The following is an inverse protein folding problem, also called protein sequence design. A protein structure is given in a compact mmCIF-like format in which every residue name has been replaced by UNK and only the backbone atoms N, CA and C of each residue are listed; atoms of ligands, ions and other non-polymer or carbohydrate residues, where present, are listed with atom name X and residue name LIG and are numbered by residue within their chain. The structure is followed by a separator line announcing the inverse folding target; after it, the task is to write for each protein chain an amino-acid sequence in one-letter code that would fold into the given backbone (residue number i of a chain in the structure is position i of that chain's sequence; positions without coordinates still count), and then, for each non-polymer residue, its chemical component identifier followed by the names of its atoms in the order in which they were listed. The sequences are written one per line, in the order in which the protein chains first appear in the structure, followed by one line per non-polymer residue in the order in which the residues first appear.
data_IF_534596849430
#
_entry.id   IF_534596849430
#
_cell.length_a   1.000
_cell.length_b   1.000
_cell.length_c   1.000
_cell.angle_alpha   90.00
_cell.angle_beta   90.00
_cell.angle_gamma   90.00
#
_symmetry.space_group_name_H-M   'P 1'
#
loop_
_entity.id
_entity.type
_entity.pdbx_description
1 polymer ?
#
# COMPACT_ATOMS: atom_id res chain seq x y z
N UNK A 1 2.19 37.56 -19.98
CA UNK A 1 2.53 36.62 -19.92
C UNK A 1 1.61 35.12 -19.50
N UNK A 2 1.10 34.95 -20.42
CA UNK A 2 -0.03 34.21 -20.79
C UNK A 2 0.02 32.85 -21.78
N UNK A 3 0.58 32.03 -21.67
CA UNK A 3 0.00 30.95 -22.12
C UNK A 3 -0.41 29.60 -21.60
N UNK A 4 -1.64 30.29 -21.44
CA UNK A 4 -2.18 29.33 -20.63
C UNK A 4 -3.39 27.95 -21.40
N UNK A 5 -2.56 27.26 -22.02
CA UNK A 5 -3.43 26.08 -23.10
C UNK A 5 -4.23 25.61 -22.27
N UNK A 6 -5.55 25.51 -22.24
CA UNK A 6 -6.27 24.75 -21.22
C UNK A 6 -6.95 23.87 -22.28
N UNK A 7 -6.75 22.35 -22.56
CA UNK A 7 -7.51 21.56 -23.19
C UNK A 7 -8.36 21.33 -22.33
N UNK A 8 -9.41 21.16 -22.39
CA UNK A 8 -10.92 20.94 -22.05
C UNK A 8 -11.49 19.87 -22.78
N UNK A 9 -10.93 18.94 -21.77
CA UNK A 9 -11.34 17.38 -21.94
C UNK A 9 -12.80 17.05 -21.65
N UNK A 10 -13.25 17.05 -22.67
CA UNK A 10 -15.24 16.73 -22.47
C UNK A 10 -16.16 15.50 -22.47
N UNK A 11 -14.68 14.56 -22.31
CA UNK A 11 -15.26 13.19 -22.10
C UNK A 11 -14.37 11.99 -22.14
N UNK A 12 -15.00 10.94 -21.92
CA UNK A 12 -13.62 9.77 -21.62
C UNK A 12 -12.88 9.26 -23.30
N UNK A 13 -13.69 9.65 -24.09
CA UNK A 13 -13.49 9.12 -25.26
C UNK A 13 -12.06 9.95 -25.75
N UNK A 14 -11.79 11.34 -25.59
CA UNK A 14 -10.76 12.16 -25.83
C UNK A 14 -9.67 11.36 -24.73
N UNK A 15 -9.94 11.63 -23.56
CA UNK A 15 -8.85 10.66 -22.34
C UNK A 15 -8.05 9.90 -23.46
N UNK A 16 -8.96 9.14 -23.67
CA UNK A 16 -8.34 7.89 -24.51
C UNK A 16 -7.46 7.96 -25.60
N UNK A 17 -7.82 9.25 -26.34
CA UNK A 17 -6.96 9.19 -27.68
C UNK A 17 -6.02 9.95 -26.83
N UNK A 18 -6.16 10.59 -26.12
CA UNK A 18 -4.85 11.83 -25.93
C UNK A 18 -3.96 10.11 -24.96
N UNK A 19 -4.06 9.52 -24.61
CA UNK A 19 -3.33 8.42 -23.56
C UNK A 19 -2.74 7.41 -24.95
N UNK A 20 -3.30 7.15 -25.71
CA UNK A 20 -2.95 6.27 -26.77
C UNK A 20 -1.95 7.41 -28.10
N UNK A 21 -1.96 8.23 -28.23
CA UNK A 21 -0.64 9.55 -28.42
C UNK A 21 0.23 9.50 -27.67
N UNK A 22 0.71 9.05 -26.59
CA UNK A 22 1.72 9.09 -25.92
C UNK A 22 2.55 8.37 -26.40
N UNK A 23 3.89 8.29 -25.82
CA UNK A 23 5.00 7.10 -25.62
C UNK A 23 4.48 6.27 -24.79
N UNK A 24 5.21 5.22 -25.07
CA UNK A 24 4.86 4.16 -23.68
C UNK A 24 5.37 4.33 -22.58
N UNK A 25 6.38 5.28 -22.58
CA UNK A 25 7.01 5.88 -21.53
C UNK A 25 6.45 7.00 -20.64
N UNK A 26 5.88 7.84 -21.41
CA UNK A 26 4.91 9.05 -20.80
C UNK A 26 4.00 8.08 -20.05
N UNK A 27 2.99 7.33 -20.59
CA UNK A 27 1.90 6.45 -20.62
C UNK A 27 2.00 6.31 -19.37
N UNK A 28 3.61 5.22 -19.33
CA UNK A 28 3.99 4.54 -18.02
C UNK A 28 4.15 5.78 -16.65
N UNK A 29 4.48 6.86 -16.67
CA UNK A 29 5.07 7.67 -15.86
C UNK A 29 3.60 8.57 -15.61
N UNK A 30 2.42 8.24 -16.46
CA UNK A 30 1.28 9.18 -15.73
C UNK A 30 1.13 8.18 -15.10
N UNK A 31 0.55 7.09 -15.60
CA UNK A 31 -0.24 6.11 -14.89
C UNK A 31 0.75 5.49 -13.01
N UNK A 32 2.18 5.66 -13.04
CA UNK A 32 2.81 5.68 -12.07
C UNK A 32 2.60 6.92 -10.85
N UNK A 33 2.29 8.25 -11.45
CA UNK A 33 2.32 9.14 -10.94
C UNK A 33 0.72 9.28 -10.24
N UNK A 34 -0.03 8.90 -11.35
CA UNK A 34 -1.83 8.59 -10.73
C UNK A 34 -1.84 6.94 -9.70
N UNK A 35 -1.62 6.71 -9.46
CA UNK A 35 -1.31 5.16 -8.77
C UNK A 35 -0.76 5.68 -7.49
N UNK A 36 0.41 6.56 -7.58
CA UNK A 36 1.13 6.90 -6.51
C UNK A 36 0.35 7.94 -5.23
N UNK A 37 -0.45 8.88 -6.43
CA UNK A 37 -1.04 10.00 -5.73
C UNK A 37 -2.25 8.85 -4.92
N UNK A 38 -2.90 8.21 -5.91
CA UNK A 38 -3.54 7.15 -4.48
C UNK A 38 -3.22 6.48 -3.16
N UNK A 39 -2.25 5.88 -3.58
CA UNK A 39 -1.50 5.01 -2.55
C UNK A 39 -1.13 5.78 -1.76
N UNK A 40 -0.88 7.50 -1.87
CA UNK A 40 -0.46 8.02 -0.39
C UNK A 40 -1.68 8.23 0.57
N UNK A 41 -2.57 8.36 -0.47
CA UNK A 41 -4.33 8.47 0.52
C UNK A 41 -4.60 6.91 1.08
N UNK A 42 -4.19 5.80 0.50
CA UNK A 42 -4.30 4.91 1.34
C UNK A 42 -3.62 4.84 2.24
N UNK A 43 -2.31 4.80 2.28
CA UNK A 43 -0.94 4.89 3.49
C UNK A 43 -1.58 6.14 4.54
N UNK A 44 -2.11 7.25 4.25
CA UNK A 44 -2.53 7.53 5.10
C UNK A 44 -4.17 7.67 5.77
N UNK A 45 -4.62 6.61 5.01
CA UNK A 45 -5.60 5.66 5.90
C UNK A 45 -5.10 4.53 6.29
N UNK A 46 -4.50 4.03 6.23
CA UNK A 46 -4.09 2.55 6.89
C UNK A 46 -3.06 2.89 7.79
N UNK A 47 -2.39 4.41 8.33
CA UNK A 47 -1.57 5.05 9.14
C UNK A 47 -2.22 5.71 10.30
N UNK A 48 -3.14 6.13 10.00
CA UNK A 48 -4.27 7.14 10.83
C UNK A 48 -4.60 5.77 11.65
N UNK A 49 -4.62 4.40 11.42
CA UNK A 49 -6.12 3.38 11.83
C UNK A 49 -4.81 2.48 12.65
N UNK A 50 -3.81 2.65 12.25
CA UNK A 50 -2.34 1.80 12.48
C UNK A 50 -2.64 1.73 14.36
N UNK A 51 -2.56 0.65 15.24
CA UNK A 51 -2.82 0.54 16.32
C UNK A 51 -1.50 1.31 17.09
N UNK A 52 -1.60 2.36 17.99
CA UNK A 52 -0.11 2.62 19.01
C UNK A 52 0.02 1.70 20.34
N UNK A 53 1.62 0.92 20.61
CA UNK A 53 1.28 0.18 21.30
C UNK A 53 1.15 0.97 22.41
N UNK A 54 0.69 0.22 23.71
CA UNK A 54 0.11 0.44 24.85
C UNK A 54 1.11 0.11 25.51
N UNK A 55 0.62 0.22 26.94
CA UNK A 55 2.43 0.06 28.19
C UNK A 55 2.76 -0.95 28.29
N UNK A 56 1.53 -1.85 28.28
CA UNK A 56 1.98 -3.26 28.38
C UNK A 56 2.66 -4.36 27.46
N UNK A 57 4.30 -4.12 27.32
CA UNK A 57 4.87 -4.88 26.50
C UNK A 57 4.33 -4.77 24.79
N UNK A 58 5.64 -4.79 24.14
CA UNK A 58 5.01 -5.30 22.54
C UNK A 58 6.52 -5.32 21.70
N UNK A 59 6.26 -6.46 20.84
CA UNK A 59 7.64 -6.03 20.06
C UNK A 59 7.96 -5.15 19.08
N UNK A 60 7.29 -4.63 19.03
CA UNK A 60 7.90 -2.48 17.93
C UNK A 60 7.92 -1.99 19.44
N UNK A 61 8.82 -0.39 19.19
CA UNK A 61 8.56 0.47 19.45
C UNK A 61 7.38 1.06 19.44
N UNK A 62 6.89 1.94 20.27
CA UNK A 62 5.92 3.03 20.24
C UNK A 62 5.46 4.01 18.92
N UNK A 63 4.59 3.43 18.12
CA UNK A 63 4.08 4.83 16.49
C UNK A 63 5.38 3.51 15.44
N UNK A 64 5.84 2.38 15.84
CA UNK A 64 7.19 2.28 14.38
C UNK A 64 6.10 1.38 13.47
N UNK A 65 5.04 0.70 13.68
CA UNK A 65 3.79 0.20 13.21
C UNK A 65 3.36 1.28 12.25
N UNK A 66 2.89 2.77 12.39
CA UNK A 66 2.23 3.80 12.06
C UNK A 66 3.25 4.56 10.89
N UNK A 67 4.62 4.42 11.39
CA UNK A 67 5.79 5.33 10.94
C UNK A 67 6.05 3.88 9.46
N UNK A 68 6.22 2.76 9.64
CA UNK A 68 6.69 1.82 8.58
C UNK A 68 5.60 1.64 7.54
N UNK A 69 4.01 1.90 7.17
CA UNK A 69 3.39 2.01 6.33
C UNK A 69 4.07 2.47 5.29
N UNK A 70 4.67 1.70 4.26
CA UNK A 70 5.22 2.09 3.22
C UNK A 70 4.55 1.90 1.95
N UNK A 71 4.70 3.23 0.73
CA UNK A 71 4.37 2.89 -0.64
C UNK A 71 5.68 2.62 -1.51
N UNK A 72 5.54 1.04 -2.33
CA UNK A 72 6.08 0.89 -2.86
C UNK A 72 5.51 0.65 -4.52
N UNK A 73 6.83 1.15 -4.91
CA UNK A 73 6.83 1.35 -6.69
C UNK A 73 7.32 0.22 -7.85
N UNK A 74 6.38 -0.51 -8.12
CA UNK A 74 7.07 -1.64 -8.90
C UNK A 74 6.86 -1.57 -10.34
N UNK A 75 7.81 -1.41 -11.37
CA UNK A 75 8.06 -1.49 -12.62
C UNK A 75 8.82 -2.50 -13.24
N UNK A 76 8.29 -4.05 -13.16
CA UNK A 76 8.37 -5.13 -13.64
C UNK A 76 8.60 -5.05 -15.03
N UNK A 77 9.68 -6.29 -16.13
CA UNK A 77 9.59 -6.07 -17.15
C UNK A 77 8.68 -6.83 -17.68
N UNK A 78 8.06 -6.31 -18.92
CA UNK A 78 6.65 -6.56 -19.68
C UNK A 78 5.59 -6.91 -18.76
N UNK A 79 5.20 -5.93 -17.69
CA UNK A 79 4.15 -6.18 -16.93
C UNK A 79 3.83 -4.47 -16.99
N UNK A 80 2.33 -4.16 -16.44
CA UNK A 80 1.81 -3.00 -16.15
C UNK A 80 2.55 -2.54 -15.01
N UNK A 81 3.00 -1.16 -14.95
CA UNK A 81 3.75 -0.95 -13.48
C UNK A 81 2.10 -0.93 -12.52
N UNK A 82 2.78 -1.13 -11.13
CA UNK A 82 1.81 -1.11 -9.69
C UNK A 82 2.75 -0.50 -8.51
N UNK A 83 1.43 -0.44 -8.25
CA UNK A 83 2.37 0.41 -6.77
C UNK A 83 1.27 -0.69 -5.43
N UNK A 84 2.32 -0.43 -4.59
CA UNK A 84 1.74 -1.90 -3.11
C UNK A 84 1.85 -0.61 -2.33
N UNK A 85 1.17 -0.72 -1.12
CA UNK A 85 0.61 0.28 -0.07
C UNK A 85 1.04 -1.32 1.31
N UNK A 86 2.13 -1.42 1.77
CA UNK A 86 2.24 -2.51 2.72
C UNK A 86 3.30 -1.67 4.03
N UNK A 87 2.89 -2.69 4.85
CA UNK A 87 4.10 -2.19 5.70
C UNK A 87 5.45 -2.54 5.53
N UNK A 88 6.14 -2.47 6.09
CA UNK A 88 7.75 -2.61 5.83
C UNK A 88 7.91 -3.76 6.38
N UNK A 89 9.30 -4.24 5.60
CA UNK A 89 9.35 -5.52 6.46
C UNK A 89 10.26 -5.72 7.84
N UNK A 90 10.24 -4.93 8.70
CA UNK A 90 10.40 -4.63 9.58
C UNK A 90 9.10 -4.81 11.05
N UNK A 91 8.06 -4.26 10.39
CA UNK A 91 6.42 -4.12 10.73
C UNK A 91 5.44 -5.19 10.38
N UNK A 92 5.86 -6.33 8.91
CA UNK A 92 4.84 -6.68 8.66
C UNK A 92 4.69 -8.30 9.38
N UNK A 93 5.59 -8.34 10.22
CA UNK A 93 5.04 -9.79 10.78
C UNK A 93 3.87 -9.22 11.51
N UNK A 94 4.16 -8.01 12.77
CA UNK A 94 2.91 -7.62 13.60
C UNK A 94 2.01 -7.15 12.92
N UNK A 95 2.16 -6.47 12.04
CA UNK A 95 1.04 -6.27 11.12
C UNK A 95 0.10 -7.09 10.63
N UNK A 96 0.47 -8.52 10.33
CA UNK A 96 -0.11 -9.41 9.80
C UNK A 96 -0.73 -9.73 11.22
N UNK A 97 -0.19 -10.26 11.81
CA UNK A 97 -0.72 -11.02 13.63
C UNK A 97 -1.94 -9.93 13.99
N UNK A 98 -1.90 -8.21 13.75
CA UNK A 98 -3.12 -7.39 14.29
C UNK A 98 -4.28 -7.86 13.45
N UNK A 99 -3.76 -7.71 11.93
CA UNK A 99 -4.64 -7.96 10.92
C UNK A 99 -5.52 -9.08 10.66
N UNK A 100 -5.19 -10.39 11.18
CA UNK A 100 -5.29 -11.99 11.18
C UNK A 100 -5.91 -12.22 12.77
N UNK A 101 -5.47 -11.40 13.64
CA UNK A 101 -5.20 -12.10 15.18
C UNK A 101 -4.59 -13.41 14.90
N UNK A 102 -3.73 -13.62 16.22
CA UNK A 102 -2.85 -15.15 16.29
C UNK A 102 -3.00 -15.69 17.57
N UNK A 103 -2.47 -17.01 17.72
CA UNK A 103 -2.52 -17.73 18.69
C UNK A 103 -1.19 -17.29 19.40
N UNK A 104 -1.40 -17.30 20.68
CA UNK A 104 -0.67 -17.10 21.63
C UNK A 104 0.02 -19.03 22.05
N UNK A 105 0.90 -18.69 22.09
CA UNK A 105 1.83 -20.25 22.03
C UNK A 105 3.35 -20.54 23.38
N UNK A 106 3.09 -20.95 24.11
CA UNK A 106 4.03 -21.11 25.33
C UNK A 106 5.02 -22.59 25.52
N UNK A 107 6.37 -22.56 25.19
CA UNK A 107 7.21 -23.10 24.95
C UNK A 107 7.94 -23.51 23.56
N UNK A 108 7.52 -22.46 22.39
CA UNK A 108 8.61 -22.41 21.10
C UNK A 108 8.41 -23.98 20.29
N UNK A 109 9.43 -23.35 19.22
CA UNK A 109 9.69 -24.21 18.34
C UNK A 109 9.51 -25.83 18.50
N UNK A 110 9.39 -26.67 17.80
CA UNK A 110 9.75 -28.10 17.86
C UNK A 110 11.46 -28.29 17.38
N UNK A 111 12.00 -28.55 17.76
CA UNK A 111 13.53 -29.18 18.03
C UNK A 111 13.98 -30.24 18.50
N UNK A 112 14.71 -30.62 17.01
CA UNK A 112 15.88 -32.13 18.17
C UNK A 112 16.51 -31.73 19.14
N UNK A 113 16.63 -32.03 19.96
CA UNK A 113 17.28 -32.36 21.33
C UNK A 113 18.69 -33.32 21.02
N UNK A 114 19.70 -32.31 21.24
CA UNK A 114 21.37 -33.84 21.28
C UNK A 114 20.93 -34.87 21.61
N UNK A 115 19.92 -35.31 22.70
CA UNK A 115 19.71 -36.94 22.91
C UNK A 115 18.15 -37.38 22.19
N UNK A 116 18.46 -37.22 20.94
CA UNK A 116 17.73 -37.42 19.98
C UNK A 116 15.92 -37.01 20.24
N UNK A 117 15.58 -36.51 21.24
CA UNK A 117 14.12 -36.46 21.69
C UNK A 117 13.63 -34.93 20.89
N UNK A 118 12.29 -35.16 20.31
CA UNK A 118 11.76 -33.96 19.91
C UNK A 118 11.39 -33.19 20.82
N UNK A 119 11.75 -31.51 21.42
CA UNK A 119 10.61 -31.50 22.42
C UNK A 119 9.44 -30.82 21.30
N UNK A 120 8.26 -31.38 21.95
CA UNK A 120 6.93 -31.32 21.19
C UNK A 120 6.59 -29.28 21.10
N UNK A 121 5.95 -29.79 20.04
CA UNK A 121 5.50 -28.09 19.56
C UNK A 121 4.62 -27.57 20.78
N UNK A 122 4.92 -25.94 21.31
CA UNK A 122 4.46 -25.24 22.03
C UNK A 122 3.16 -25.41 22.14
N UNK A 123 2.40 -25.04 23.84
CA UNK A 123 0.94 -25.15 24.15
C UNK A 123 0.24 -24.43 23.83
N UNK A 124 -0.78 -23.74 23.22
CA UNK A 124 -1.54 -22.65 23.19
C UNK A 124 -2.33 -22.56 24.63
N UNK A 125 -2.12 -21.26 24.90
CA UNK A 125 -2.25 -20.31 25.91
C UNK A 125 -2.99 -19.45 25.83
N UNK A 126 -3.33 -18.97 24.67
CA UNK A 126 -4.13 -18.17 24.50
C UNK A 126 -4.67 -17.45 23.30
N UNK A 127 -5.19 -16.77 23.02
CA UNK A 127 -5.48 -16.18 21.89
C UNK A 127 -5.73 -14.91 21.22
N UNK A 128 -5.10 -14.04 20.45
CA UNK A 128 -5.20 -12.55 20.60
C UNK A 128 -6.21 -12.18 19.09
N UNK A 129 -7.60 -11.92 19.60
CA UNK A 129 -8.42 -11.36 18.12
C UNK A 129 -7.61 -10.63 17.19
N UNK A 130 -8.23 -10.82 16.21
CA UNK A 130 -7.73 -9.45 14.87
C UNK A 130 -8.22 -8.16 15.00
N UNK A 131 -7.39 -7.37 15.14
CA UNK A 131 -7.86 -5.97 15.09
C UNK A 131 -7.40 -5.05 13.48
N UNK A 132 -8.40 -5.37 12.61
CA UNK A 132 -8.11 -5.29 11.08
C UNK A 132 -7.99 -3.51 10.98
N UNK A 133 -6.76 -3.55 10.49
CA UNK A 133 -6.56 -2.02 9.92
C UNK A 133 -6.30 -1.38 8.56
N UNK A 134 -5.51 -2.40 8.10
CA UNK A 134 -5.48 -2.35 6.42
C UNK A 134 -6.66 -2.75 6.02
N UNK A 135 -7.69 -3.36 6.60
CA UNK A 135 -8.69 -4.11 5.42
C UNK A 135 -9.46 -2.69 5.80
N UNK A 136 -9.83 -1.82 7.02
CA UNK A 136 -10.61 -0.91 7.53
C UNK A 136 -10.19 0.23 6.39
N UNK A 137 -8.66 0.54 6.70
CA UNK A 137 -8.29 1.80 5.86
C UNK A 137 -8.13 1.94 4.07
N UNK A 138 -8.59 0.38 3.70
CA UNK A 138 -8.58 0.31 2.14
C UNK A 138 -9.99 0.37 2.02
N UNK A 139 -11.52 -0.10 2.44
CA UNK A 139 -12.25 0.32 2.37
C UNK A 139 -13.19 1.20 2.54
N UNK A 140 -12.84 2.09 3.40
CA UNK A 140 -13.14 3.75 3.79
C UNK A 140 -12.48 4.49 2.96
N UNK A 141 -10.73 4.01 2.19
CA UNK A 141 -10.15 5.35 1.54
C UNK A 141 -10.52 4.40 -0.29
N UNK A 142 -11.48 3.52 -0.25
CA UNK A 142 -11.36 3.30 -1.65
C UNK A 142 -12.00 4.69 -2.99
N UNK A 143 -13.23 5.07 -2.36
CA UNK A 143 -13.58 6.08 -3.30
C UNK A 143 -12.87 7.39 -3.75
N UNK A 144 -12.17 7.55 -2.30
CA UNK A 144 -10.78 9.10 -2.26
C UNK A 144 -10.20 8.84 -3.10
N UNK A 145 -9.30 7.30 -3.20
CA UNK A 145 -8.09 6.61 -4.15
C UNK A 145 -8.63 6.75 -5.80
N UNK A 146 -9.42 6.23 -5.74
CA UNK A 146 -10.05 5.78 -7.39
C UNK A 146 -10.49 7.74 -7.85
N UNK A 147 -11.41 8.22 -6.91
CA UNK A 147 -11.22 9.46 -7.62
C UNK A 147 -9.70 10.56 -7.38
N UNK A 148 -8.59 10.33 -6.90
CA UNK A 148 -7.53 10.91 -6.75
C UNK A 148 -6.33 9.89 -8.03
N UNK A 149 -6.73 8.79 -8.27
CA UNK A 149 -6.04 8.24 -9.60
C UNK A 149 -6.59 8.65 -11.06
N UNK A 150 -7.75 8.64 -10.89
CA UNK A 150 -8.35 9.37 -12.56
C UNK A 150 -8.51 10.92 -12.29
N UNK A 151 -8.62 11.75 -11.40
CA UNK A 151 -7.91 13.26 -11.60
C UNK A 151 -6.40 13.44 -11.55
N UNK A 152 -5.54 12.60 -11.27
CA UNK A 152 -4.05 12.76 -11.07
C UNK A 152 -3.57 12.09 -12.71
N UNK A 153 -4.19 11.20 -13.30
CA UNK A 153 -4.08 10.52 -14.59
C UNK A 153 -4.55 11.49 -15.80
N UNK A 154 -5.61 11.95 -15.59
CA UNK A 154 -6.36 13.42 -16.43
C UNK A 154 -5.12 14.37 -16.47
N UNK A 155 -4.57 14.82 -15.54
CA UNK A 155 -3.99 16.11 -15.49
C UNK A 155 -2.59 15.41 -15.93
N UNK A 156 -2.15 14.66 -15.81
CA UNK A 156 -0.48 13.92 -16.17
C UNK A 156 -0.96 13.57 -17.64
N UNK A 157 -1.96 13.38 -18.35
CA UNK A 157 -2.12 12.88 -19.88
C UNK A 157 -2.11 14.39 -21.03
N UNK A 158 -2.88 15.29 -20.02
CA UNK A 158 -3.05 16.74 -20.70
C UNK A 158 -1.51 16.97 -20.23
N UNK A 159 -0.64 17.35 -19.74
CA UNK A 159 0.56 17.91 -19.32
C UNK A 159 1.44 17.29 -19.88
N UNK A 160 1.27 15.62 -20.44
CA UNK A 160 2.02 15.07 -21.80
C UNK A 160 1.74 15.17 -23.02
N UNK A 161 0.76 15.48 -22.54
CA UNK A 161 -0.26 15.87 -24.46
C UNK A 161 0.34 17.07 -24.96
N UNK A 162 0.58 18.51 -23.61
CA UNK A 162 1.00 19.78 -24.39
C UNK A 162 2.24 19.92 -24.68
N UNK A 163 2.99 18.66 -24.02
CA UNK A 163 4.99 19.10 -24.11
C UNK A 163 5.27 18.52 -25.60
N UNK A 164 4.48 17.72 -26.03
CA UNK A 164 4.21 17.63 -27.82
C UNK A 164 4.40 18.50 -28.78
N UNK A 165 3.64 19.45 -28.91
CA UNK A 165 2.99 20.34 -29.05
C UNK A 165 4.56 21.62 -28.91
#
# INVERSE_FOLDING_TARGET
MADGFSADIKGIAEVKALFEALSTKEADNAILKALKAGALIEQAAISDRAPVKDTTGGLLPEGALKADIEVKVHRPSGRTPYVTVAPGKYTAHVARWLEYGHRLVRGGYSRMLKNGKTRGPGKEVGFVAEHSFIRVGYEESREAVVEAISNTLVAEIQKAAVKKQ
#
